data_IF_234911296564
#
_entry.id   IF_234911296564
#
_cell.length_a   1.000
_cell.length_b   1.000
_cell.length_c   1.000
_cell.angle_alpha   90.00
_cell.angle_beta   90.00
_cell.angle_gamma   90.00
#
_symmetry.space_group_name_H-M   'P 1'
#
loop_
_entity.id
_entity.type
_entity.pdbx_description
1 polymer ?
#
# COMPACT_ATOMS: atom_id res chain seq x y z
N UNK A 1 -8.81 14.82 6.46
CA UNK A 1 -7.19 14.40 6.72
C UNK A 1 -7.24 13.08 6.68
N UNK A 2 -6.44 12.45 5.62
CA UNK A 2 -6.24 10.68 6.03
C UNK A 2 -5.26 10.17 6.78
N UNK A 3 -4.92 9.04 7.28
CA UNK A 3 -3.90 8.31 7.79
C UNK A 3 -3.85 6.98 7.37
N UNK A 4 -2.66 6.48 7.00
CA UNK A 4 -2.21 4.87 6.72
C UNK A 4 -2.24 4.51 7.90
N UNK A 5 -2.02 2.88 7.72
CA UNK A 5 -1.36 1.90 8.51
C UNK A 5 -0.99 0.77 7.88
N UNK A 6 0.35 0.24 8.00
CA UNK A 6 0.55 -0.55 7.62
C UNK A 6 0.98 -1.94 7.73
N UNK A 7 0.42 -2.83 7.71
CA UNK A 7 0.82 -4.12 8.29
C UNK A 7 0.88 -5.59 7.75
N UNK A 8 2.10 -5.61 7.70
CA UNK A 8 2.47 -7.20 7.33
C UNK A 8 2.35 -7.73 7.62
N UNK A 9 2.13 -9.23 7.33
CA UNK A 9 1.34 -10.58 7.45
C UNK A 9 2.44 -11.88 6.89
N UNK A 10 2.89 -12.78 7.83
CA UNK A 10 3.94 -13.90 7.30
C UNK A 10 2.29 -15.00 6.51
N UNK A 11 2.88 -14.97 5.74
CA UNK A 11 2.60 -16.89 4.54
C UNK A 11 3.47 -17.43 4.64
N UNK A 12 2.93 -18.58 3.91
CA UNK A 12 3.39 -20.10 3.71
C UNK A 12 4.47 -19.72 2.60
N UNK A 13 4.22 -18.38 2.10
CA UNK A 13 5.18 -18.38 0.68
C UNK A 13 5.91 -17.06 0.51
N UNK A 14 6.00 -16.38 1.99
CA UNK A 14 6.58 -14.70 1.88
C UNK A 14 5.32 -13.87 2.75
N UNK A 15 4.78 -12.99 2.49
CA UNK A 15 3.95 -11.94 3.37
C UNK A 15 3.60 -11.29 1.81
N UNK A 16 1.91 -10.91 3.04
CA UNK A 16 1.07 -10.45 2.69
C UNK A 16 0.69 -8.91 3.51
N UNK A 17 0.81 -7.83 2.38
CA UNK A 17 0.86 -6.25 3.15
C UNK A 17 -0.63 -5.78 2.97
N UNK A 18 -1.13 -5.33 4.08
CA UNK A 18 -2.28 -4.48 4.05
C UNK A 18 -2.15 -3.35 4.39
N UNK A 19 -2.57 -2.06 3.42
CA UNK A 19 -2.26 -0.46 3.56
C UNK A 19 -3.83 -0.42 3.76
N UNK A 20 -4.38 -0.07 5.31
CA UNK A 20 -5.49 0.82 5.79
C UNK A 20 -5.58 2.01 5.78
N UNK A 21 -6.22 2.68 5.20
CA UNK A 21 -6.19 4.26 4.84
C UNK A 21 -8.08 4.98 5.71
N UNK A 22 -7.52 5.35 6.76
CA UNK A 22 -8.79 5.84 7.56
C UNK A 22 -8.84 7.57 7.47
N UNK A 23 -10.46 8.19 6.76
CA UNK A 23 -10.69 9.74 7.27
C UNK A 23 -10.62 9.29 8.75
N UNK A 24 -9.63 10.23 9.25
CA UNK A 24 -9.81 11.21 10.45
C UNK A 24 -10.40 12.73 10.47
N UNK A 25 -10.35 12.84 9.45
CA UNK A 25 -11.34 14.34 9.29
C UNK A 25 -13.05 14.80 9.54
N UNK A 26 -13.30 15.54 9.70
CA UNK A 26 -14.79 15.92 9.99
C UNK A 26 -15.80 15.87 8.65
N UNK A 27 -14.68 16.12 7.02
CA UNK A 27 -15.77 15.87 6.23
C UNK A 27 -15.32 14.91 5.34
N UNK A 28 -16.29 14.18 4.35
CA UNK A 28 -15.59 13.10 3.47
C UNK A 28 -14.46 13.42 2.54
N UNK A 29 -13.94 12.02 1.94
CA UNK A 29 -12.70 12.42 1.28
C UNK A 29 -12.99 11.34 0.30
N UNK A 30 -12.75 11.56 -1.08
CA UNK A 30 -13.00 11.09 -2.27
C UNK A 30 -11.54 10.54 -3.20
N UNK A 31 -11.21 9.02 -2.85
CA UNK A 31 -9.58 8.95 -3.58
C UNK A 31 -10.19 8.56 -4.87
N UNK A 32 -9.20 9.37 -5.37
CA UNK A 32 -9.64 8.73 -7.35
C UNK A 32 -8.22 8.46 -7.77
N UNK A 33 -8.09 7.97 -8.58
CA UNK A 33 -7.48 6.55 -9.11
C UNK A 33 -7.49 6.78 -10.61
N UNK A 34 -6.39 6.49 -11.34
CA UNK A 34 -6.21 7.10 -12.61
C UNK A 34 -6.02 5.33 -13.83
N UNK A 35 -5.84 4.41 -12.89
CA UNK A 35 -6.69 2.98 -13.55
C UNK A 35 -6.66 1.56 -12.17
N UNK A 36 -6.94 1.17 -12.08
CA UNK A 36 -7.24 -0.25 -11.46
C UNK A 36 -6.23 -0.40 -10.48
N UNK A 37 -4.83 0.27 -10.69
CA UNK A 37 -3.47 0.06 -9.28
C UNK A 37 -4.50 1.07 -8.53
N UNK A 38 -4.56 0.49 -6.93
CA UNK A 38 -5.03 1.52 -5.86
C UNK A 38 -4.05 1.72 -4.75
N UNK A 39 -2.92 0.83 -4.69
CA UNK A 39 -1.87 1.00 -4.09
C UNK A 39 -0.17 0.45 -4.53
N UNK A 40 0.62 1.15 -4.44
CA UNK A 40 1.95 0.62 -4.05
C UNK A 40 2.72 -0.02 -3.08
N UNK A 41 3.31 -1.16 -3.26
CA UNK A 41 4.05 -1.55 -2.07
C UNK A 41 5.55 -1.44 -2.91
N UNK A 42 6.69 -1.41 -1.58
CA UNK A 42 7.65 -1.22 -2.08
C UNK A 42 8.68 -1.67 -1.10
N UNK A 43 9.63 -2.53 -1.07
CA UNK A 43 10.99 -2.82 0.26
C UNK A 43 11.95 -2.93 -0.85
N UNK A 44 12.70 -1.69 0.34
CA UNK A 44 13.78 -0.83 -0.03
C UNK A 44 14.76 -1.87 1.10
N UNK A 45 15.95 -1.96 0.62
CA UNK A 45 17.74 -2.64 1.51
C UNK A 45 18.51 -1.71 0.97
N UNK A 46 19.68 -0.93 2.28
CA UNK A 46 20.48 -0.20 2.02
C UNK A 46 20.18 1.09 0.88
N UNK A 47 18.72 1.51 1.11
CA UNK A 47 18.55 2.70 0.56
C UNK A 47 18.44 2.45 -1.58
N UNK A 48 18.38 1.33 -1.15
CA UNK A 48 17.98 0.75 -2.86
C UNK A 48 16.16 -0.13 -2.62
N UNK A 49 15.54 0.50 -3.39
CA UNK A 49 14.74 -0.36 -3.98
C UNK A 49 14.47 -2.13 -4.88
N UNK A 50 14.52 -2.96 -4.27
CA UNK A 50 14.84 -4.33 -3.89
C UNK A 50 13.75 -5.07 -4.91
N UNK A 51 12.17 -4.31 -3.91
CA UNK A 51 11.36 -5.25 -4.85
C UNK A 51 9.99 -3.86 -4.91
N UNK A 52 9.39 -3.95 -5.74
CA UNK A 52 8.03 -3.14 -6.04
C UNK A 52 7.07 -4.10 -6.95
N UNK A 53 5.63 -3.64 -5.57
CA UNK A 53 4.95 -4.32 -5.85
C UNK A 53 4.51 -4.38 -7.36
N UNK A 54 3.89 -3.26 -8.31
CA UNK A 54 3.11 -3.34 -9.55
C UNK A 54 4.10 -3.50 -10.52
N UNK A 55 5.56 -4.20 -10.02
CA UNK A 55 6.59 -4.59 -11.39
C UNK A 55 6.38 -5.82 -12.23
N UNK A 56 5.49 -5.51 -13.17
CA UNK A 56 5.12 -6.82 -14.50
C UNK A 56 3.90 -7.03 -14.11
N UNK A 57 2.91 -6.55 -13.15
CA UNK A 57 1.64 -6.03 -13.00
C UNK A 57 1.26 -5.26 -14.27
N UNK A 58 0.16 -5.73 -14.87
CA UNK A 58 -0.56 -4.97 -15.48
C UNK A 58 -1.94 -4.41 -15.25
N UNK A 59 -2.53 -3.23 -15.22
CA UNK A 59 -3.37 -2.57 -14.51
C UNK A 59 -4.64 -1.96 -15.73
N UNK A 60 -5.74 -1.63 -15.85
CA UNK A 60 -6.73 -1.93 -16.61
C UNK A 60 -6.93 -0.28 -16.85
N UNK A 61 -7.06 0.23 -17.94
CA UNK A 61 -7.10 1.76 -17.55
C UNK A 61 -9.19 2.39 -17.40
N UNK A 62 -8.98 1.53 -16.15
CA UNK A 62 -10.56 2.47 -15.88
C UNK A 62 -10.46 2.97 -13.94
N UNK A 63 -10.66 4.51 -14.72
CA UNK A 63 -11.06 5.38 -13.32
C UNK A 63 -11.90 4.37 -12.24
N UNK A 64 -11.25 5.07 -11.23
CA UNK A 64 -11.60 4.45 -9.83
C UNK A 64 -12.02 5.63 -8.97
N UNK A 65 -13.35 5.49 -8.14
CA UNK A 65 -13.36 6.39 -7.36
C UNK A 65 -13.55 5.70 -5.62
N UNK A 66 -12.93 6.02 -4.62
CA UNK A 66 -12.92 5.16 -3.07
C UNK A 66 -13.65 6.70 -2.36
N UNK A 67 -15.03 6.67 -1.86
CA UNK A 67 -15.26 7.88 -1.39
C UNK A 67 -15.22 6.77 0.60
N UNK A 68 -14.59 8.02 1.17
CA UNK A 68 -14.74 7.79 2.69
C UNK A 68 -15.29 9.06 3.31
N UNK A 69 -16.45 8.92 4.13
CA UNK A 69 -17.15 9.39 5.20
C UNK A 69 -16.26 9.97 6.73
N UNK A 70 -16.16 10.28 7.62
CA UNK A 70 -15.61 10.43 8.82
C UNK A 70 -15.39 9.37 9.41
N UNK A 71 -14.87 9.05 9.76
CA UNK A 71 -13.89 7.71 10.42
C UNK A 71 -14.23 6.72 9.83
N UNK A 72 -14.82 6.86 8.49
CA UNK A 72 -14.52 5.64 7.40
C UNK A 72 -13.01 5.07 7.24
N UNK A 73 -12.84 3.63 6.82
CA UNK A 73 -11.78 2.92 6.35
C UNK A 73 -11.47 2.49 5.23
N UNK A 74 -11.02 1.80 4.56
CA UNK A 74 -10.83 1.03 3.43
C UNK A 74 -9.14 0.57 3.46
N UNK A 75 -9.05 -0.90 2.99
CA UNK A 75 -7.96 -1.40 2.94
C UNK A 75 -7.77 -2.08 1.55
N UNK A 76 -6.13 -1.66 1.35
CA UNK A 76 -6.07 -2.07 -0.09
C UNK A 76 -4.70 -3.46 -0.02
N UNK A 77 -4.41 -4.55 -0.48
CA UNK A 77 -3.25 -5.53 -0.14
C UNK A 77 -2.73 -5.65 -1.44
N UNK A 78 -1.49 -6.56 -0.85
CA UNK A 78 -0.77 -7.05 -2.29
C UNK A 78 0.52 -7.94 -1.30
N UNK A 79 0.72 -9.18 -2.19
CA UNK A 79 1.40 -10.19 -2.16
C UNK A 79 3.01 -9.42 -2.43
N UNK A 80 3.83 -10.29 -1.19
CA UNK A 80 5.33 -10.25 -1.97
C UNK A 80 5.72 -11.85 -1.55
N UNK A 81 6.02 -12.53 -2.97
CA UNK A 81 6.39 -14.01 -2.79
C UNK A 81 7.93 -14.14 -2.66
N UNK A 82 8.36 -15.45 -2.02
CA UNK A 82 9.36 -15.49 -1.86
C UNK A 82 10.69 -14.61 -1.93
N UNK A 83 10.72 -13.86 -0.82
CA UNK A 83 11.11 -12.61 -0.48
C UNK A 83 13.05 -12.95 0.09
N UNK A 84 13.92 -12.32 -0.37
CA UNK A 84 15.41 -13.07 0.29
C UNK A 84 15.40 -12.42 1.56
N UNK A 85 15.94 -13.26 1.97
CA UNK A 85 16.76 -12.95 3.82
C UNK A 85 16.95 -11.92 3.79
N UNK A 86 16.95 -11.22 5.11
CA UNK A 86 17.51 -10.21 5.56
C UNK A 86 16.63 -9.17 6.02
N UNK A 87 16.83 -7.77 6.56
CA UNK A 87 16.45 -6.27 6.87
C UNK A 87 15.36 -5.80 5.33
N UNK A 88 14.23 -5.30 5.81
CA UNK A 88 13.48 -4.12 4.72
C UNK A 88 13.27 -3.50 5.63
N UNK A 89 13.31 -1.90 4.63
CA UNK A 89 11.86 -0.90 5.37
C UNK A 89 11.19 -1.16 4.28
N UNK A 90 9.81 -1.94 4.40
CA UNK A 90 8.54 -1.98 3.66
C UNK A 90 7.48 -0.21 3.12
N UNK A 91 7.38 -0.06 2.36
CA UNK A 91 6.47 1.14 2.35
C UNK A 91 5.54 0.97 1.57
N UNK A 92 4.00 1.21 2.04
CA UNK A 92 2.61 1.34 1.29
C UNK A 92 2.29 2.41 1.43
N UNK A 93 1.85 2.85 -0.48
CA UNK A 93 1.43 4.11 -0.63
C UNK A 93 0.16 4.14 -1.40
N UNK A 94 -1.14 4.92 -1.17
CA UNK A 94 -1.93 4.93 -2.13
C UNK A 94 -1.34 5.37 -3.36
N UNK A 95 -2.21 5.38 -4.97
CA UNK A 95 -2.21 6.06 -5.67
C UNK A 95 -2.80 6.70 -6.59
N UNK A 96 -3.79 7.30 -5.26
CA UNK A 96 -4.79 8.05 -5.67
C UNK A 96 -4.14 9.93 -5.67
N UNK A 97 -4.86 10.21 -7.15
CA UNK A 97 -4.37 11.82 -7.28
C UNK A 97 -5.05 12.08 -6.13
N UNK A 98 -3.66 13.38 -5.69
CA UNK A 98 -4.03 14.38 -4.99
C UNK A 98 -4.52 14.09 -3.55
N UNK A 99 -4.34 12.61 -3.13
CA UNK A 99 -4.35 11.94 -1.59
C UNK A 99 -3.16 11.45 -2.06
N UNK A 100 -2.11 12.05 -0.39
CA UNK A 100 -1.30 11.23 0.04
C UNK A 100 -1.61 10.91 1.42
N UNK A 101 -1.84 9.37 0.98
CA UNK A 101 -1.57 8.14 2.22
C UNK A 101 -0.48 6.89 2.08
N UNK A 102 0.36 6.63 3.18
CA UNK A 102 1.44 6.16 2.96
C UNK A 102 2.20 5.75 4.43
N UNK A 103 2.90 4.75 4.63
CA UNK A 103 3.01 4.17 5.62
C UNK A 103 4.34 3.21 5.53
N UNK A 104 5.11 3.47 6.52
CA UNK A 104 6.19 2.36 6.48
C UNK A 104 6.67 1.39 7.85
N UNK A 105 7.43 0.37 6.92
CA UNK A 105 7.35 -0.24 8.33
C UNK A 105 8.72 -1.48 8.02
N UNK A 106 9.58 -1.76 9.25
CA UNK A 106 10.41 -2.81 9.12
C UNK A 106 10.17 -4.22 8.94
N UNK A 107 10.65 -4.69 7.79
CA UNK A 107 10.61 -6.36 7.64
C UNK A 107 11.69 -7.00 7.81
N UNK A 108 12.01 -8.13 8.75
CA UNK A 108 12.71 -9.12 8.96
C UNK A 108 12.76 -10.64 8.54
N UNK A 109 13.26 -10.99 7.12
CA UNK A 109 13.01 -12.49 6.69
C UNK A 109 14.26 -13.20 7.29
N UNK A 110 13.75 -14.06 7.92
CA UNK A 110 14.86 -15.12 8.22
C UNK A 110 15.43 -16.02 7.49
#
# INVERSE_FOLDING_TARGET
MVTASLTPTETDRGFTFALTVRNDGDDPVSMQFSDAQRVEFTAERDGEVVWQWSRGRMFGQALGTVDLDPGEETTFEGGWDDPPTGEFLVRGSVTATGTDATDETTLTVG
#
